data_IF_878650634407
#
_entry.id   IF_878650634407
#
_cell.length_a   1.000
_cell.length_b   1.000
_cell.length_c   1.000
_cell.angle_alpha   90.00
_cell.angle_beta   90.00
_cell.angle_gamma   90.00
#
_symmetry.space_group_name_H-M   'P 1'
#
loop_
_entity.id
_entity.type
_entity.pdbx_description
1 polymer ?
#
# COMPACT_ATOMS: atom_id res chain seq x y z
N UNK A 1 12.42 38.25 25.02
CA UNK A 1 11.41 37.92 26.53
C UNK A 1 10.52 39.39 26.45
N UNK A 2 10.20 40.10 25.50
CA UNK A 2 9.99 41.12 25.26
C UNK A 2 8.57 41.50 25.05
N UNK A 3 8.35 40.66 23.81
CA UNK A 3 7.12 41.17 23.01
C UNK A 3 6.48 40.14 23.20
N UNK A 4 6.09 39.23 23.95
CA UNK A 4 5.05 38.54 24.84
C UNK A 4 4.05 39.61 25.62
N UNK A 5 4.23 40.47 25.91
CA UNK A 5 3.27 41.34 26.62
C UNK A 5 2.88 42.47 26.29
N UNK A 6 2.76 43.14 25.05
CA UNK A 6 2.09 43.97 24.41
C UNK A 6 0.72 43.79 23.61
N UNK A 7 0.79 42.30 23.13
CA UNK A 7 -0.25 42.07 22.79
C UNK A 7 -2.13 42.05 23.96
N UNK A 8 -1.87 41.90 24.72
CA UNK A 8 -3.02 41.27 25.93
C UNK A 8 -3.88 42.50 26.16
N UNK A 9 -3.18 43.79 26.36
CA UNK A 9 -3.78 45.30 26.82
C UNK A 9 -4.70 45.79 25.81
N UNK A 10 -5.39 45.06 25.14
CA UNK A 10 -6.45 45.80 23.94
C UNK A 10 -7.80 45.43 24.16
N UNK A 11 -7.50 44.05 24.37
CA UNK A 11 -9.08 44.28 24.53
C UNK A 11 -9.98 43.44 25.99
N UNK A 12 -9.75 44.35 27.09
CA UNK A 12 -10.19 44.09 28.24
C UNK A 12 -11.25 45.40 28.64
N UNK A 13 -11.85 45.90 27.91
CA UNK A 13 -12.76 47.22 27.70
C UNK A 13 -14.21 47.27 27.79
N UNK A 14 -15.01 45.53 27.47
CA UNK A 14 -16.54 45.78 27.77
C UNK A 14 -16.81 44.57 28.39
N UNK A 15 -17.59 44.85 29.36
CA UNK A 15 -18.20 44.08 30.82
C UNK A 15 -17.95 43.57 31.80
N UNK A 16 -17.97 44.63 32.61
CA UNK A 16 -17.07 44.23 33.85
C UNK A 16 -17.39 42.90 34.82
N UNK A 17 -16.11 42.38 34.34
CA UNK A 17 -16.34 40.68 35.58
C UNK A 17 -14.76 41.14 35.31
N UNK A 18 -14.13 40.99 36.14
CA UNK A 18 -12.57 40.91 35.87
C UNK A 18 -12.45 39.42 36.22
N UNK A 19 -12.63 38.37 35.28
CA UNK A 19 -11.97 37.41 35.42
C UNK A 19 -10.27 37.21 35.02
N UNK A 20 -9.91 36.38 35.81
CA UNK A 20 -8.27 36.33 36.07
C UNK A 20 -7.71 36.07 34.88
N UNK A 21 -7.42 36.40 33.54
CA UNK A 21 -7.12 35.96 32.13
C UNK A 21 -5.59 35.40 32.20
N UNK A 22 -5.34 34.08 32.43
CA UNK A 22 -3.91 33.54 32.62
C UNK A 22 -3.62 33.10 31.19
N UNK A 23 -2.58 33.20 30.86
CA UNK A 23 -1.70 33.35 29.78
C UNK A 23 -2.62 32.94 28.86
N UNK A 24 -2.13 32.92 27.29
CA UNK A 24 -2.70 32.99 26.02
C UNK A 24 -1.85 31.53 25.60
N UNK A 25 -1.98 30.25 25.48
CA UNK A 25 -1.44 29.19 24.40
C UNK A 25 -1.59 28.83 23.00
N UNK A 26 -0.57 28.73 22.40
CA UNK A 26 -0.60 28.52 21.07
C UNK A 26 -0.19 27.50 20.31
N UNK A 27 -1.09 26.58 19.61
CA UNK A 27 -1.33 25.36 18.98
C UNK A 27 -1.22 25.34 17.70
N UNK A 28 -0.51 24.41 16.70
CA UNK A 28 -1.10 24.12 15.06
C UNK A 28 -1.97 22.55 15.52
N UNK A 29 -2.81 23.12 14.16
CA UNK A 29 -4.65 22.50 14.36
C UNK A 29 -4.24 21.03 14.20
N UNK A 30 -2.77 20.48 13.98
CA UNK A 30 -2.53 19.04 13.98
C UNK A 30 -1.24 18.30 15.00
N UNK A 31 -1.25 19.38 15.81
CA UNK A 31 -0.25 19.21 17.00
C UNK A 31 -1.09 19.03 18.37
N UNK A 32 -0.46 18.62 19.06
CA UNK A 32 -1.16 18.55 20.74
C UNK A 32 -0.39 19.28 21.97
N UNK A 33 -1.12 19.91 22.18
CA UNK A 33 -0.56 21.30 23.36
C UNK A 33 -0.23 20.30 24.46
N UNK A 34 0.68 20.35 25.09
CA UNK A 34 0.69 19.72 26.37
C UNK A 34 0.71 21.05 27.73
N UNK A 35 -0.33 20.50 28.42
CA UNK A 35 -0.34 21.96 29.52
C UNK A 35 1.03 21.90 30.79
N UNK A 36 0.85 22.76 31.66
CA UNK A 36 2.13 22.99 32.68
C UNK A 36 1.17 23.86 33.66
N UNK A 37 1.88 23.57 34.71
CA UNK A 37 1.27 24.31 35.81
C UNK A 37 1.05 26.31 35.68
N UNK A 38 2.54 26.36 34.99
CA UNK A 38 2.47 27.72 34.91
C UNK A 38 1.05 27.89 33.66
N UNK A 39 0.47 27.51 32.75
CA UNK A 39 -0.55 27.62 32.22
C UNK A 39 -2.04 27.82 33.10
N UNK A 40 -2.01 27.57 34.22
CA UNK A 40 -3.11 28.06 35.14
C UNK A 40 -2.94 28.97 36.46
N UNK A 41 -1.57 29.31 36.60
CA UNK A 41 -1.10 30.14 37.68
C UNK A 41 0.28 30.35 37.68
N UNK A 42 1.15 31.47 38.40
CA UNK A 42 2.06 32.08 38.84
C UNK A 42 2.63 32.07 40.00
N UNK A 43 1.67 30.95 41.06
CA UNK A 43 2.01 30.58 42.47
C UNK A 43 2.00 29.29 42.62
N UNK A 44 2.46 28.92 43.78
CA UNK A 44 2.54 27.28 44.28
C UNK A 44 1.13 26.70 44.43
N UNK A 45 0.57 26.20 42.68
CA UNK A 45 -0.66 25.63 42.85
C UNK A 45 -0.97 24.22 43.42
N UNK A 46 -1.81 24.36 44.12
CA UNK A 46 -2.02 22.37 44.55
C UNK A 46 -2.82 22.10 43.54
N UNK A 47 -3.92 22.33 42.85
CA UNK A 47 -4.45 22.03 41.79
C UNK A 47 -5.26 22.88 40.83
N UNK A 48 -6.34 22.28 40.21
CA UNK A 48 -7.88 22.68 39.10
C UNK A 48 -8.61 22.27 39.41
N UNK A 49 -9.78 23.02 39.54
CA UNK A 49 -11.15 22.08 39.34
C UNK A 49 -11.96 22.43 37.82
N UNK A 50 -11.98 21.79 36.51
CA UNK A 50 -12.21 22.33 35.58
C UNK A 50 -13.59 22.72 35.56
N UNK A 51 -14.10 23.89 35.33
CA UNK A 51 -15.86 24.45 35.00
C UNK A 51 -16.58 24.22 33.92
N UNK A 52 -15.82 24.67 32.71
CA UNK A 52 -16.26 24.93 31.58
C UNK A 52 -14.44 24.05 30.61
N UNK A 53 -15.31 23.30 29.37
CA UNK A 53 -14.41 22.47 28.75
C UNK A 53 -14.64 23.22 27.47
N UNK A 54 -13.42 23.20 26.25
CA UNK A 54 -13.66 23.40 24.65
C UNK A 54 -15.12 22.93 23.92
N UNK A 55 -15.70 23.69 23.33
CA UNK A 55 -16.40 23.02 22.31
C UNK A 55 -15.68 22.06 21.58
N UNK A 56 -16.48 20.35 21.48
CA UNK A 56 -15.86 19.42 20.71
C UNK A 56 -15.14 19.44 19.53
N UNK A 57 -15.71 20.59 18.70
CA UNK A 57 -15.79 21.03 17.49
C UNK A 57 -14.38 21.59 17.61
N UNK A 58 -13.73 22.30 18.39
CA UNK A 58 -12.43 23.18 18.69
C UNK A 58 -11.54 22.23 18.86
N UNK A 59 -11.55 21.00 20.02
CA UNK A 59 -10.75 19.88 20.25
C UNK A 59 -11.08 19.59 21.66
N UNK A 60 -10.50 18.35 22.52
CA UNK A 60 -10.62 18.03 23.01
C UNK A 60 -9.60 17.97 23.86
N UNK A 61 -9.99 18.05 25.54
CA UNK A 61 -8.86 17.71 26.74
C UNK A 61 -8.96 17.28 27.35
N UNK A 62 -7.88 16.41 27.74
CA UNK A 62 -7.60 15.10 28.39
C UNK A 62 -6.08 14.87 28.84
N UNK A 63 -6.53 13.75 29.98
CA UNK A 63 -5.32 13.23 30.99
C UNK A 63 -5.32 12.19 30.70
N UNK A 64 -3.59 11.78 30.14
CA UNK A 64 -3.54 10.44 29.47
C UNK A 64 -4.36 10.07 28.38
N UNK A 65 -5.31 8.79 28.52
CA UNK A 65 -5.98 8.45 27.62
C UNK A 65 -7.59 8.79 27.80
N UNK A 66 -8.15 9.56 29.06
CA UNK A 66 -9.07 10.41 29.63
C UNK A 66 -9.70 11.27 29.02
N UNK A 67 -10.56 11.35 28.69
CA UNK A 67 -11.09 13.07 28.07
C UNK A 67 -11.31 13.35 29.69
N UNK A 68 -11.18 14.75 29.42
CA UNK A 68 -11.76 15.50 30.58
C UNK A 68 -13.35 15.79 31.09
N UNK A 69 -13.89 16.17 32.09
CA UNK A 69 -15.16 16.45 32.07
C UNK A 69 -15.27 17.42 32.98
N UNK A 70 -16.48 18.50 32.80
CA UNK A 70 -16.45 19.63 34.13
C UNK A 70 -16.98 19.18 35.35
N UNK A 71 -16.35 19.40 36.42
CA UNK A 71 -16.33 18.94 37.51
C UNK A 71 -15.06 18.15 38.21
N UNK A 72 -14.05 17.80 36.73
CA UNK A 72 -12.70 17.14 37.15
C UNK A 72 -11.82 18.21 37.99
N UNK A 73 -11.37 17.68 39.25
CA UNK A 73 -10.29 18.02 40.01
C UNK A 73 -9.10 17.03 39.88
N UNK A 74 -8.03 17.89 39.50
CA UNK A 74 -6.56 17.76 39.44
C UNK A 74 -5.64 18.35 39.95
N UNK A 75 -5.14 17.60 40.64
CA UNK A 75 -3.81 18.05 41.61
C UNK A 75 -2.71 18.70 40.51
N UNK A 76 -1.43 19.19 40.99
CA UNK A 76 -0.70 20.12 40.48
C UNK A 76 0.31 18.50 39.32
N UNK A 77 0.20 17.87 40.22
CA UNK A 77 1.23 16.66 39.66
C UNK A 77 0.31 16.26 37.91
N UNK A 78 -0.85 16.09 38.06
CA UNK A 78 -1.52 15.73 36.55
C UNK A 78 -1.67 16.68 35.89
N UNK A 79 -2.04 17.94 36.37
CA UNK A 79 -1.87 18.89 34.82
C UNK A 79 -0.92 18.86 34.09
N UNK A 80 0.47 18.25 34.80
CA UNK A 80 1.46 18.28 33.76
C UNK A 80 1.15 16.47 32.16
N UNK A 81 0.45 16.17 33.13
CA UNK A 81 -0.20 15.13 32.10
C UNK A 81 -1.39 15.31 31.23
N UNK A 82 -2.14 16.52 31.47
CA UNK A 82 -2.66 17.09 30.14
C UNK A 82 -2.13 17.32 29.57
N UNK A 83 -3.35 17.40 27.96
CA UNK A 83 -3.07 17.20 26.49
C UNK A 83 -4.74 18.09 26.35
N UNK A 84 -4.61 19.03 25.29
CA UNK A 84 -5.07 19.53 24.21
C UNK A 84 -4.88 19.15 23.28
N UNK A 85 -5.81 18.14 22.71
CA UNK A 85 -5.57 18.05 21.07
C UNK A 85 -6.44 18.59 20.13
N UNK A 86 -6.41 19.30 19.21
CA UNK A 86 -7.26 20.79 18.46
C UNK A 86 -7.94 19.66 17.52
N UNK A 87 -9.12 19.98 17.14
CA UNK A 87 -9.48 19.69 15.80
C UNK A 87 -9.47 20.20 14.30
N UNK A 88 -9.05 19.48 13.55
CA UNK A 88 -8.50 19.86 12.79
C UNK A 88 -9.26 20.93 11.57
N UNK A 89 -8.42 22.39 11.52
CA UNK A 89 -8.92 23.76 11.05
C UNK A 89 -8.20 23.97 9.68
N UNK A 90 -8.79 24.76 9.20
CA UNK A 90 -8.27 25.62 8.04
C UNK A 90 -8.12 27.32 8.14
N UNK A 91 -9.10 27.32 9.51
CA UNK A 91 -8.71 28.58 10.02
C UNK A 91 -8.21 28.83 11.77
N UNK A 92 -7.67 30.21 11.85
CA UNK A 92 -7.32 30.36 13.03
C UNK A 92 -8.84 30.51 14.07
N UNK A 93 -8.49 29.41 15.29
CA UNK A 93 -9.94 29.65 16.15
C UNK A 93 -9.08 29.67 17.85
N UNK A 94 -10.32 29.34 18.50
CA UNK A 94 -9.86 29.93 19.89
C UNK A 94 -10.62 28.64 20.57
N UNK A 95 -9.84 28.09 21.57
CA UNK A 95 -10.53 27.11 22.52
C UNK A 95 -10.19 27.90 23.83
N UNK A 96 -11.44 27.50 24.77
CA UNK A 96 -11.30 28.15 26.20
C UNK A 96 -11.63 27.06 27.22
N UNK A 97 -10.86 27.18 28.37
CA UNK A 97 -10.78 25.91 29.30
C UNK A 97 -11.29 26.76 30.49
N UNK A 98 -12.01 26.79 31.33
CA UNK A 98 -12.31 27.46 32.40
C UNK A 98 -12.21 26.87 33.90
N UNK A 99 -12.09 27.45 34.75
CA UNK A 99 -11.06 26.61 36.00
C UNK A 99 -11.30 27.28 37.68
N UNK A 100 -11.58 26.64 38.33
CA UNK A 100 -11.07 27.37 39.67
C UNK A 100 -9.59 26.67 40.08
N UNK A 101 -8.65 28.04 40.47
CA UNK A 101 -7.39 27.57 41.02
C UNK A 101 -7.39 26.94 42.25
N UNK A 102 -6.58 26.16 42.72
CA UNK A 102 -6.63 25.45 44.27
C UNK A 102 -5.63 25.72 44.54
N UNK A 103 -5.57 26.30 45.70
CA UNK A 103 -4.34 26.61 46.66
C UNK A 103 -4.29 25.98 47.67
N UNK A 104 -3.46 25.96 48.70
CA UNK A 104 -3.22 25.22 50.42
C UNK A 104 -4.37 26.01 51.12
N UNK A 105 -4.55 27.06 50.80
CA UNK A 105 -5.38 27.85 52.26
C UNK A 105 -6.56 28.36 51.51
N UNK A 106 -6.70 28.17 50.06
CA UNK A 106 -8.00 28.97 49.50
C UNK A 106 -8.21 28.12 48.03
N UNK A 107 -8.83 28.38 47.49
CA UNK A 107 -9.77 28.35 46.29
C UNK A 107 -10.55 29.59 45.38
N UNK A 108 -9.73 29.88 44.23
CA UNK A 108 -9.79 31.31 43.64
C UNK A 108 -11.08 31.52 43.06
N UNK A 109 -11.64 32.68 42.15
CA UNK A 109 -12.75 32.76 41.33
C UNK A 109 -12.23 32.30 40.33
N UNK A 110 -13.15 31.84 39.33
CA UNK A 110 -13.06 30.56 38.15
C UNK A 110 -11.83 31.64 37.34
N UNK A 111 -11.44 31.24 36.66
CA UNK A 111 -10.10 31.88 35.61
C UNK A 111 -10.61 31.09 33.99
N UNK A 112 -9.70 31.94 33.21
CA UNK A 112 -10.37 31.37 32.37
C UNK A 112 -8.83 31.52 31.43
N UNK A 113 -8.54 30.15 30.69
CA UNK A 113 -7.59 29.84 29.49
C UNK A 113 -7.85 29.71 28.36
N UNK A 114 -7.09 30.88 27.35
CA UNK A 114 -7.29 30.71 26.20
C UNK A 114 -6.21 30.33 25.06
N UNK A 115 -6.37 28.62 24.21
CA UNK A 115 -6.02 28.15 22.88
C UNK A 115 -5.85 28.74 22.23
N UNK A 116 -5.51 29.74 21.33
CA UNK A 116 -5.12 30.53 20.31
C UNK A 116 -4.83 28.97 19.03
N UNK A 117 -5.71 28.23 18.57
CA UNK A 117 -4.98 27.27 17.69
C UNK A 117 -5.21 27.98 16.40
N UNK A 118 -3.89 27.52 15.50
CA UNK A 118 -3.36 28.16 14.11
C UNK A 118 -3.93 26.81 13.17
N UNK A 119 -4.84 27.35 12.52
CA UNK A 119 -5.77 26.76 11.05
C UNK A 119 -4.57 25.85 10.40
N UNK A 120 -4.82 25.27 9.19
CA UNK A 120 -3.50 24.94 8.40
C UNK A 120 -4.39 24.57 6.81
N UNK A 121 -3.79 25.63 6.21
CA UNK A 121 -4.61 25.26 4.41
C UNK A 121 -4.36 23.92 3.97
N UNK A 122 -5.22 23.07 3.54
CA UNK A 122 -5.07 21.97 3.23
C UNK A 122 -4.14 22.07 2.00
N UNK A 123 -3.16 21.11 1.75
CA UNK A 123 -2.53 21.35 -0.18
C UNK A 123 -3.10 20.01 -0.87
N UNK A 124 -2.94 20.69 -2.13
CA UNK A 124 -3.05 19.98 -3.08
C UNK A 124 -2.11 18.63 -3.42
N UNK A 125 -2.13 17.33 -3.41
CA UNK A 125 -1.38 16.61 -3.55
C UNK A 125 -0.79 16.43 -4.43
N UNK A 126 0.46 15.95 -4.70
CA UNK A 126 1.49 16.31 -5.84
C UNK A 126 1.54 14.52 -6.77
N UNK A 127 1.04 14.45 -7.62
CA UNK A 127 1.48 13.87 -8.93
C UNK A 127 2.68 13.84 -9.35
N UNK A 128 3.07 12.57 -10.16
CA UNK A 128 5.15 12.62 -10.49
C UNK A 128 5.15 11.71 -11.76
N UNK A 129 5.55 12.53 -12.80
CA UNK A 129 6.02 11.72 -14.05
C UNK A 129 6.53 10.86 -13.69
N UNK A 130 6.62 9.50 -14.48
CA UNK A 130 7.37 8.32 -14.41
C UNK A 130 7.58 7.54 -15.62
N UNK A 131 8.14 6.79 -16.03
CA UNK A 131 8.34 5.50 -16.59
C UNK A 131 8.29 4.00 -16.51
N UNK A 132 8.06 2.98 -17.40
CA UNK A 132 8.08 1.94 -16.99
C UNK A 132 8.19 1.50 -18.50
N UNK A 133 9.01 0.03 -18.66
CA UNK A 133 9.00 -0.91 -19.70
C UNK A 133 8.36 -1.90 -19.23
N UNK A 134 8.01 -2.52 -20.57
CA UNK A 134 6.93 -3.84 -20.79
C UNK A 134 7.58 -4.42 -21.91
N UNK A 135 7.24 -5.75 -22.03
CA UNK A 135 7.29 -6.37 -23.63
C UNK A 135 6.03 -6.39 -24.06
N UNK A 136 5.89 -6.77 -25.56
CA UNK A 136 5.16 -6.86 -26.06
C UNK A 136 3.98 -8.30 -25.81
N UNK A 137 2.69 -7.68 -25.85
CA UNK A 137 1.90 -8.86 -25.29
C UNK A 137 2.21 -9.35 -23.73
N UNK A 138 2.59 -8.30 -22.68
CA UNK A 138 3.32 -8.96 -21.34
C UNK A 138 2.59 -7.84 -21.14
N UNK A 139 0.90 -7.97 -19.83
CA UNK A 139 1.24 -6.97 -18.83
C UNK A 139 2.16 -6.64 -17.87
N UNK A 140 2.07 -5.11 -17.30
CA UNK A 140 3.27 -4.74 -16.51
C UNK A 140 2.26 -4.09 -15.52
N UNK A 141 3.20 -4.15 -13.77
CA UNK A 141 2.40 -3.00 -12.80
C UNK A 141 3.24 -2.56 -12.68
N UNK A 142 3.10 -1.21 -12.02
CA UNK A 142 4.02 -0.63 -10.79
C UNK A 142 2.95 0.72 -10.04
N UNK A 143 3.26 0.99 -8.88
CA UNK A 143 3.16 2.13 -8.64
C UNK A 143 3.44 3.17 -9.37
N UNK A 144 1.79 3.99 -9.50
CA UNK A 144 1.64 5.58 -9.57
C UNK A 144 2.89 6.20 -8.11
N UNK A 145 3.71 7.47 -8.69
CA UNK A 145 4.08 8.02 -7.85
C UNK A 145 3.11 9.42 -7.22
N UNK A 146 3.28 9.62 -6.35
CA UNK A 146 2.05 10.23 -5.68
C UNK A 146 2.46 10.66 -4.02
N UNK A 147 2.07 11.91 -3.79
CA UNK A 147 2.56 12.06 -2.56
C UNK A 147 0.98 12.89 -2.03
N UNK A 148 0.18 13.18 -1.14
CA UNK A 148 -0.40 14.28 -0.28
C UNK A 148 0.61 15.31 0.58
N UNK A 149 1.21 16.17 0.68
CA UNK A 149 1.54 17.01 1.73
C UNK A 149 1.58 16.49 3.41
N UNK A 150 0.11 16.66 3.75
CA UNK A 150 -0.57 15.97 4.88
C UNK A 150 -0.72 14.61 4.68
N UNK A 151 -0.33 13.07 3.85
CA UNK A 151 -0.72 11.90 4.47
C UNK A 151 -1.46 11.31 4.13
N UNK A 152 -3.16 12.23 3.37
CA UNK A 152 -3.98 11.73 3.10
C UNK A 152 -3.91 10.51 1.97
N UNK A 153 -4.67 9.66 2.30
CA UNK A 153 -5.31 8.88 1.34
C UNK A 153 -5.38 9.46 0.18
N UNK A 154 -5.00 9.42 -1.31
CA UNK A 154 -5.39 9.61 -2.52
C UNK A 154 -6.57 8.53 -3.66
N UNK A 155 -7.05 9.20 -3.94
CA UNK A 155 -7.93 9.12 -4.83
C UNK A 155 -7.13 8.94 -6.17
N UNK A 156 -7.29 8.16 -7.36
CA UNK A 156 -6.21 8.05 -8.57
C UNK A 156 -7.31 8.20 -9.52
N UNK A 157 -6.90 8.78 -10.59
CA UNK A 157 -8.09 9.44 -11.96
C UNK A 157 -7.48 9.18 -13.20
N UNK A 158 -7.26 8.51 -14.07
CA UNK A 158 -6.88 8.42 -15.51
C UNK A 158 -7.19 9.49 -16.86
N UNK A 159 -6.68 10.70 -16.20
CA UNK A 159 -7.43 12.22 -17.45
C UNK A 159 -7.23 11.23 -19.09
N UNK A 160 -6.08 10.77 -19.29
CA UNK A 160 -6.12 10.28 -21.03
C UNK A 160 -5.27 8.81 -20.61
N UNK A 161 -6.10 8.00 -21.79
CA UNK A 161 -6.42 6.59 -22.09
C UNK A 161 -4.67 6.30 -23.02
N UNK A 162 -4.01 5.52 -22.71
CA UNK A 162 -2.85 4.99 -23.97
C UNK A 162 -3.44 4.66 -24.82
N UNK A 163 -2.27 4.84 -25.88
CA UNK A 163 -3.38 4.48 -27.67
C UNK A 163 -2.63 3.10 -27.82
N UNK A 164 -1.66 2.50 -27.43
CA UNK A 164 -1.04 1.31 -27.93
C UNK A 164 -1.98 0.26 -26.96
N UNK A 165 -2.59 0.24 -25.55
CA UNK A 165 -2.50 -0.74 -24.50
C UNK A 165 -3.98 -0.08 -23.90
N UNK A 166 -3.84 -0.76 -22.83
CA UNK A 166 -4.89 -0.38 -21.86
C UNK A 166 -4.37 -0.02 -20.13
N UNK A 167 -4.87 0.59 -19.37
CA UNK A 167 -4.54 0.79 -18.12
C UNK A 167 -5.27 0.29 -17.44
N UNK A 168 -5.00 0.01 -16.07
CA UNK A 168 -6.09 -0.38 -15.31
C UNK A 168 -5.17 0.43 -13.70
N UNK A 169 -6.30 0.84 -12.54
CA UNK A 169 -5.77 1.60 -11.24
C UNK A 169 -6.44 1.32 -10.73
N UNK A 170 -5.53 0.29 -9.24
CA UNK A 170 -6.15 -0.34 -8.26
C UNK A 170 -6.72 1.02 -6.94
N UNK A 171 -7.23 0.75 -5.76
CA UNK A 171 -7.55 1.32 -4.90
C UNK A 171 -6.41 1.88 -4.23
N UNK A 172 -5.07 1.04 -4.38
CA UNK A 172 -3.64 1.50 -3.50
C UNK A 172 -3.06 2.35 -4.49
N UNK A 173 -3.27 2.48 -5.68
CA UNK A 173 -2.62 3.64 -6.89
C UNK A 173 -1.46 2.62 -7.23
N UNK A 174 -1.65 1.25 -7.51
CA UNK A 174 -0.93 0.23 -8.51
C UNK A 174 -1.89 0.69 -9.79
N UNK A 175 -0.97 0.06 -11.25
CA UNK A 175 -1.68 0.80 -12.26
C UNK A 175 -0.99 -0.80 -12.93
N UNK A 176 -1.97 -1.16 -13.92
CA UNK A 176 -1.08 -2.30 -14.47
C UNK A 176 -1.24 -1.71 -16.23
N UNK A 177 -0.43 -1.75 -16.82
CA UNK A 177 -0.61 -1.63 -18.44
C UNK A 177 -0.33 -2.73 -18.84
N UNK A 178 -1.49 -3.01 -19.92
CA UNK A 178 -1.82 -4.06 -21.03
C UNK A 178 -1.34 -3.50 -22.27
N UNK A 179 -0.07 -4.26 -23.10
CA UNK A 179 -0.39 -3.63 -24.69
C UNK A 179 -1.22 -4.32 -25.58
N UNK A 180 -1.96 -3.01 -26.34
CA UNK A 180 -2.38 -4.00 -27.63
C UNK A 180 -1.45 -5.14 -28.30
N UNK A 181 -1.89 -6.41 -28.59
CA UNK A 181 -1.42 -7.43 -28.99
C UNK A 181 -0.54 -7.23 -29.87
N UNK A 182 0.87 -7.94 -30.57
CA UNK A 182 1.84 -7.59 -31.36
C UNK A 182 2.24 -5.53 -31.21
N UNK A 183 1.96 -4.70 -30.26
CA UNK A 183 2.47 -3.37 -30.30
C UNK A 183 3.86 -3.43 -29.89
N UNK A 184 4.46 -2.79 -30.39
CA UNK A 184 5.89 -1.96 -29.64
C UNK A 184 6.16 -0.60 -29.79
N UNK A 185 7.44 -0.04 -28.99
CA UNK A 185 7.20 1.48 -28.73
C UNK A 185 6.47 1.96 -28.14
N UNK A 186 7.02 3.49 -27.65
CA UNK A 186 6.28 3.89 -26.73
C UNK A 186 4.97 4.53 -26.48
N UNK A 187 4.06 4.11 -25.57
CA UNK A 187 2.91 4.74 -25.44
C UNK A 187 3.25 5.75 -24.06
N UNK A 188 2.09 6.42 -23.56
CA UNK A 188 1.77 6.89 -22.17
C UNK A 188 0.24 6.94 -22.49
N UNK A 189 -0.15 7.18 -21.01
CA UNK A 189 -1.16 7.64 -20.47
C UNK A 189 -0.95 9.06 -19.08
N UNK A 190 -2.36 9.72 -18.67
CA UNK A 190 -2.26 10.73 -17.49
C UNK A 190 -3.01 10.41 -16.65
N UNK A 191 -2.57 11.07 -15.62
CA UNK A 191 -3.40 11.03 -14.51
C UNK A 191 -3.01 12.24 -13.73
N UNK A 192 -4.12 12.52 -12.63
CA UNK A 192 -4.37 12.97 -11.34
C UNK A 192 -4.46 12.18 -10.02
N UNK A 193 -4.32 12.69 -9.27
CA UNK A 193 -4.54 12.43 -7.86
C UNK A 193 -5.99 13.51 -7.04
N UNK A 194 -6.59 13.18 -6.22
CA UNK A 194 -7.22 13.90 -5.84
C UNK A 194 -7.69 13.08 -4.02
N UNK A 195 -7.37 14.42 -3.42
CA UNK A 195 -7.17 14.10 -1.37
C UNK A 195 -9.23 13.80 -1.61
N UNK A 196 -9.44 13.51 -0.07
CA UNK A 196 -10.75 13.50 0.33
C UNK A 196 -11.40 15.12 0.64
N UNK A 197 -10.30 16.19 0.55
CA UNK A 197 -11.05 17.55 0.60
C UNK A 197 -11.37 18.17 -0.84
N UNK A 198 -10.70 17.35 -2.04
CA UNK A 198 -11.21 17.53 -3.38
C UNK A 198 -9.92 18.13 -3.73
N UNK A 199 -8.73 18.47 -3.32
CA UNK A 199 -7.92 19.12 -4.06
C UNK A 199 -7.35 18.26 -5.01
N UNK A 200 -6.94 18.60 -6.23
CA UNK A 200 -6.57 17.85 -7.43
C UNK A 200 -5.03 18.36 -7.75
N UNK A 201 -4.22 17.19 -7.59
CA UNK A 201 -2.63 17.66 -8.17
C UNK A 201 -2.79 18.41 -9.62
N UNK A 202 -1.76 18.66 -10.16
CA UNK A 202 -1.31 18.81 -11.44
C UNK A 202 -1.36 17.53 -12.40
N UNK A 203 -1.58 17.25 -13.26
CA UNK A 203 -1.73 16.26 -14.90
C UNK A 203 -0.25 15.76 -14.43
N UNK A 204 0.11 14.51 -14.09
CA UNK A 204 1.40 13.67 -14.53
C UNK A 204 1.44 12.81 -15.74
N UNK A 205 2.59 12.62 -16.36
CA UNK A 205 2.46 11.52 -17.22
C UNK A 205 3.24 10.11 -16.95
N UNK A 206 2.41 9.14 -17.23
CA UNK A 206 3.35 7.97 -16.78
C UNK A 206 3.67 7.36 -18.64
N UNK A 207 4.88 7.52 -18.83
CA UNK A 207 5.35 7.11 -20.03
C UNK A 207 5.89 5.52 -20.36
N UNK A 208 5.19 4.34 -21.27
CA UNK A 208 5.80 2.94 -21.30
C UNK A 208 6.45 3.02 -22.62
N UNK A 209 7.24 2.05 -22.47
CA UNK A 209 8.01 1.41 -23.30
C UNK A 209 7.69 0.03 -23.51
N UNK A 210 7.51 -0.03 -24.92
CA UNK A 210 7.17 -1.53 -25.18
C UNK A 210 8.26 -2.32 -26.27
N UNK A 211 8.72 -2.96 -25.47
CA UNK A 211 9.86 -3.67 -26.14
C UNK A 211 9.57 -4.81 -26.47
N UNK A 212 10.43 -5.30 -27.57
CA UNK A 212 10.45 -6.73 -28.28
C UNK A 212 11.51 -7.24 -27.30
N UNK A 213 11.42 -8.66 -27.01
CA UNK A 213 12.16 -9.83 -26.33
C UNK A 213 13.75 -9.89 -26.61
N UNK A 214 14.50 -9.06 -25.39
CA UNK A 214 15.71 -9.17 -25.76
C UNK A 214 16.23 -7.67 -26.04
N UNK A 215 15.68 -6.93 -26.00
CA UNK A 215 16.43 -5.19 -26.34
C UNK A 215 16.51 -4.50 -25.37
N UNK A 216 16.55 -5.18 -24.16
CA UNK A 216 16.44 -4.37 -22.87
C UNK A 216 17.99 -4.67 -22.17
N UNK A 217 18.42 -3.24 -21.36
CA UNK A 217 19.67 -3.69 -20.46
C UNK A 217 19.31 -5.30 -19.52
N UNK A 218 20.78 -5.11 -19.09
CA UNK A 218 20.54 -6.48 -17.88
C UNK A 218 20.24 -5.78 -16.65
N UNK A 219 19.72 -6.79 -16.32
CA UNK A 219 19.73 -6.72 -14.66
C UNK A 219 20.26 -5.98 -13.79
N UNK A 220 20.33 -4.78 -13.03
CA UNK A 220 21.54 -4.22 -11.81
C UNK A 220 21.90 -4.50 -11.03
N UNK A 221 20.85 -5.86 -10.62
CA UNK A 221 20.94 -6.37 -8.96
C UNK A 221 21.29 -8.01 -8.80
N UNK A 222 21.14 -8.49 -10.09
CA UNK A 222 21.32 -9.82 -10.51
C UNK A 222 22.09 -10.57 -11.93
N UNK A 223 22.80 -11.28 -11.56
CA UNK A 223 23.70 -12.14 -12.64
C UNK A 223 22.97 -13.18 -12.77
N UNK A 224 22.11 -13.66 -12.29
CA UNK A 224 21.05 -14.96 -12.31
C UNK A 224 20.69 -14.94 -14.25
N UNK A 225 21.58 -16.35 -14.42
CA UNK A 225 21.05 -16.29 -16.31
C UNK A 225 19.53 -16.79 -16.23
N UNK A 226 18.17 -17.57 -15.31
CA UNK A 226 17.46 -17.74 -15.30
C UNK A 226 16.58 -16.62 -15.44
N UNK A 227 16.65 -15.67 -14.35
CA UNK A 227 16.42 -13.88 -15.08
C UNK A 227 16.36 -13.36 -16.05
N UNK A 228 17.79 -13.42 -16.49
CA UNK A 228 17.92 -13.00 -18.02
C UNK A 228 16.97 -13.62 -18.71
N UNK A 229 17.07 -14.70 -18.68
CA UNK A 229 15.98 -15.69 -19.48
C UNK A 229 14.81 -14.98 -19.18
N UNK A 230 14.00 -15.03 -17.93
CA UNK A 230 12.35 -14.48 -18.42
C UNK A 230 12.50 -13.42 -19.03
N UNK A 231 13.33 -12.20 -18.70
CA UNK A 231 13.61 -11.20 -19.87
C UNK A 231 13.80 -11.45 -21.45
N UNK A 232 14.82 -11.73 -21.66
CA UNK A 232 14.75 -12.12 -23.00
C UNK A 232 13.96 -13.34 -23.70
N UNK A 233 13.09 -13.47 -22.79
CA UNK A 233 11.90 -14.51 -23.37
C UNK A 233 10.63 -13.77 -23.39
N UNK A 234 10.53 -12.45 -23.09
CA UNK A 234 9.66 -11.57 -22.64
C UNK A 234 8.26 -12.23 -21.81
N UNK A 235 9.14 -13.07 -20.73
CA UNK A 235 7.86 -13.81 -19.50
C UNK A 235 8.07 -12.49 -18.08
N UNK A 236 9.13 -11.87 -18.32
CA UNK A 236 9.15 -10.98 -17.07
C UNK A 236 10.09 -9.88 -17.40
N UNK A 237 9.34 -8.68 -16.66
CA UNK A 237 10.31 -6.96 -17.28
C UNK A 237 11.01 -6.72 -16.08
N UNK A 238 11.25 -6.97 -15.15
CA UNK A 238 11.76 -6.12 -13.53
C UNK A 238 11.03 -4.63 -14.12
N UNK A 239 11.66 -3.77 -12.84
CA UNK A 239 11.60 -2.80 -12.31
C UNK A 239 12.31 -1.52 -12.37
N UNK A 240 11.98 -0.42 -12.80
CA UNK A 240 12.77 0.83 -13.27
C UNK A 240 13.65 1.42 -11.98
N UNK A 241 14.31 1.09 -11.67
CA UNK A 241 14.72 1.84 -10.45
C UNK A 241 15.94 3.14 -10.29
N UNK A 242 15.88 4.06 -10.34
CA UNK A 242 16.90 5.13 -10.60
C UNK A 242 18.00 5.33 -12.29
N UNK A 243 16.89 4.83 -13.38
CA UNK A 243 17.21 4.58 -14.44
C UNK A 243 17.78 3.11 -14.38
N UNK A 244 18.13 2.31 -13.89
CA UNK A 244 18.46 1.02 -13.70
C UNK A 244 17.30 -0.21 -14.31
N UNK A 245 17.27 -1.32 -14.55
CA UNK A 245 16.69 -2.08 -14.71
C UNK A 245 16.90 -2.86 -13.37
N UNK A 246 15.66 -3.83 -12.29
CA UNK A 246 16.22 -4.06 -11.64
C UNK A 246 14.69 -5.43 -11.54
N UNK A 247 15.53 -6.49 -11.30
CA UNK A 247 14.45 -7.57 -11.02
C UNK A 247 13.81 -8.05 -9.64
N UNK A 248 14.75 -7.66 -8.23
CA UNK A 248 14.17 -7.51 -6.92
C UNK A 248 13.99 -9.37 -6.62
N UNK A 249 14.76 -9.89 -7.20
CA UNK A 249 14.83 -11.32 -7.05
C UNK A 249 14.47 -11.92 -5.57
N UNK A 250 14.37 -11.46 -4.07
CA UNK A 250 13.88 -11.87 -3.23
C UNK A 250 12.62 -11.23 -3.09
N UNK A 251 11.42 -10.70 -4.25
CA UNK A 251 10.54 -10.25 -3.74
C UNK A 251 9.99 -11.85 -4.29
N UNK A 252 8.66 -11.81 -3.11
CA UNK A 252 7.56 -13.15 -3.38
C UNK A 252 6.67 -12.95 -5.18
N UNK A 253 6.93 -13.81 -5.34
CA UNK A 253 5.96 -13.38 -7.05
C UNK A 253 4.50 -13.64 -6.76
N UNK A 254 3.46 -13.37 -7.10
CA UNK A 254 1.75 -13.43 -6.74
C UNK A 254 1.44 -14.81 -7.42
N UNK A 255 0.17 -15.35 -7.17
CA UNK A 255 -0.33 -16.03 -8.06
C UNK A 255 -0.55 -15.84 -9.64
N UNK A 256 -1.17 -14.42 -9.69
CA UNK A 256 -1.19 -14.06 -10.64
C UNK A 256 0.02 -13.81 -11.82
N UNK A 257 0.92 -13.58 -11.43
CA UNK A 257 2.10 -13.67 -11.97
C UNK A 257 2.68 -14.85 -12.30
N UNK A 258 2.73 -15.48 -11.10
CA UNK A 258 3.15 -16.75 -11.86
C UNK A 258 2.93 -17.55 -12.83
N UNK A 259 0.76 -17.53 -12.56
CA UNK A 259 0.34 -18.17 -13.40
C UNK A 259 0.58 -17.76 -14.71
N UNK A 260 0.48 -16.29 -15.20
CA UNK A 260 0.78 -15.79 -16.24
C UNK A 260 1.86 -16.71 -16.65
N UNK A 261 2.95 -16.58 -16.44
CA UNK A 261 4.46 -16.76 -16.94
C UNK A 261 4.68 -18.50 -17.50
N UNK A 262 3.66 -19.42 -16.15
CA UNK A 262 3.43 -20.60 -16.58
C UNK A 262 2.66 -21.05 -17.86
N UNK A 263 1.23 -20.34 -17.92
CA UNK A 263 1.07 -20.26 -18.91
C UNK A 263 1.67 -20.16 -20.83
N UNK A 264 2.36 -19.03 -20.85
CA UNK A 264 3.37 -18.72 -22.25
C UNK A 264 4.53 -19.58 -21.26
N UNK A 265 5.55 -20.26 -20.75
CA UNK A 265 6.17 -21.02 -20.64
C UNK A 265 5.59 -22.71 -21.38
N UNK A 266 4.50 -23.01 -20.88
CA UNK A 266 3.79 -24.35 -21.27
C UNK A 266 3.25 -24.11 -22.75
N UNK A 267 3.32 -22.70 -23.54
CA UNK A 267 2.41 -22.61 -24.50
C UNK A 267 0.87 -22.84 -24.40
N UNK A 268 0.45 -23.00 -22.97
CA UNK A 268 -1.14 -23.18 -22.83
C UNK A 268 -1.98 -21.83 -23.89
N UNK A 269 -2.83 -22.36 -24.85
CA UNK A 269 -3.77 -21.46 -25.63
C UNK A 269 -3.65 -20.25 -24.64
N UNK A 270 -3.91 -18.90 -25.18
CA UNK A 270 -4.90 -18.01 -24.62
C UNK A 270 -5.78 -17.33 -25.41
N UNK A 271 -7.06 -17.31 -24.99
CA UNK A 271 -8.06 -16.42 -25.65
C UNK A 271 -8.57 -15.42 -25.19
N UNK A 272 -8.11 -14.36 -25.92
CA UNK A 272 -7.97 -12.67 -25.15
C UNK A 272 -9.51 -12.02 -25.11
N UNK A 273 -10.13 -12.77 -25.39
CA UNK A 273 -11.58 -12.29 -25.47
C UNK A 273 -12.77 -13.22 -24.53
N UNK A 274 -12.07 -14.15 -23.75
CA UNK A 274 -12.76 -15.19 -22.53
C UNK A 274 -12.48 -13.71 -21.25
N UNK A 275 -13.52 -14.16 -20.73
CA UNK A 275 -13.31 -13.64 -19.33
C UNK A 275 -13.81 -14.44 -18.10
N UNK A 276 -13.83 -14.85 -17.07
CA UNK A 276 -14.12 -15.49 -16.34
C UNK A 276 -14.44 -15.17 -14.89
N UNK A 277 -16.30 -15.62 -14.71
CA UNK A 277 -16.96 -15.20 -13.87
C UNK A 277 -17.21 -16.19 -12.09
N UNK A 278 -16.14 -17.56 -12.68
CA UNK A 278 -15.73 -18.58 -11.61
C UNK A 278 -15.57 -18.16 -10.09
N UNK A 279 -15.38 -16.96 -9.85
CA UNK A 279 -14.70 -16.74 -8.68
C UNK A 279 -15.24 -15.28 -8.12
N UNK A 280 -15.93 -15.13 -6.59
CA UNK A 280 -15.90 -14.08 -6.15
C UNK A 280 -15.38 -12.86 -5.89
N UNK A 281 -13.92 -12.93 -6.04
CA UNK A 281 -12.77 -12.83 -5.89
C UNK A 281 -12.11 -11.36 -7.24
N UNK A 282 -12.06 -10.31 -6.98
CA UNK A 282 -11.40 -9.36 -8.12
C UNK A 282 -10.47 -9.91 -8.65
N UNK A 283 -10.91 -10.50 -9.76
CA UNK A 283 -9.55 -10.83 -11.00
C UNK A 283 -9.34 -10.05 -12.10
N UNK A 284 -8.15 -9.41 -12.04
CA UNK A 284 -8.17 -8.20 -12.68
C UNK A 284 -8.58 -8.66 -14.58
N UNK A 285 -8.98 -7.37 -14.88
CA UNK A 285 -8.83 -7.84 -16.62
C UNK A 285 -7.72 -8.23 -17.34
N UNK A 286 -7.08 -7.78 -17.46
CA UNK A 286 -5.68 -8.51 -18.00
C UNK A 286 -5.50 -9.93 -17.45
N UNK A 287 -5.52 -10.11 -16.82
CA UNK A 287 -5.53 -11.84 -15.85
C UNK A 287 -6.78 -12.98 -15.82
N UNK A 288 -7.70 -12.25 -16.09
CA UNK A 288 -8.81 -12.89 -16.86
C UNK A 288 -9.24 -13.62 -17.63
N UNK A 289 -8.01 -13.58 -19.05
CA UNK A 289 -8.12 -14.89 -19.97
C UNK A 289 -6.91 -15.68 -20.15
N UNK A 290 -5.96 -15.10 -18.77
CA UNK A 290 -5.50 -16.79 -18.70
C UNK A 290 -5.89 -17.59 -17.10
N UNK A 291 -6.38 -17.00 -16.43
CA UNK A 291 -7.28 -17.85 -15.58
C UNK A 291 -8.32 -18.40 -15.59
N UNK A 292 -8.76 -17.93 -17.41
CA UNK A 292 -9.67 -19.11 -18.15
C UNK A 292 -9.14 -20.03 -18.64
N UNK A 293 -8.05 -20.06 -18.99
CA UNK A 293 -6.96 -20.74 -19.74
C UNK A 293 -6.66 -22.01 -19.20
N UNK A 294 -6.23 -21.43 -17.58
CA UNK A 294 -5.68 -22.41 -16.49
C UNK A 294 -6.81 -23.16 -16.64
N UNK A 295 -7.82 -23.04 -16.25
CA UNK A 295 -9.25 -23.95 -15.58
C UNK A 295 -9.35 -24.61 -16.97
N UNK A 296 -9.94 -24.08 -18.07
CA UNK A 296 -9.87 -25.33 -19.28
C UNK A 296 -8.69 -26.37 -19.63
N UNK A 297 -7.31 -25.93 -19.24
CA UNK A 297 -6.33 -26.79 -19.14
C UNK A 297 -6.03 -27.70 -18.20
N UNK A 298 -7.01 -27.94 -17.55
CA UNK A 298 -7.54 -28.46 -15.74
C UNK A 298 -5.95 -27.85 -15.21
N UNK A 299 -4.78 -26.91 -15.56
CA UNK A 299 -3.96 -26.12 -14.59
C UNK A 299 -3.93 -26.19 -13.19
N UNK A 300 -5.60 -25.99 -12.89
CA UNK A 300 -5.89 -24.86 -11.18
C UNK A 300 -7.62 -24.72 -11.23
N UNK A 301 -8.04 -25.41 -10.06
CA UNK A 301 -9.47 -24.75 -9.63
C UNK A 301 -9.29 -23.48 -8.72
N UNK A 302 -7.82 -22.85 -9.06
CA UNK A 302 -8.27 -21.79 -7.69
C UNK A 302 -7.90 -22.49 -6.08
N UNK A 303 -7.86 -21.40 -5.43
CA UNK A 303 -7.35 -21.65 -4.22
C UNK A 303 -8.86 -22.43 -3.31
N UNK A 304 -10.25 -22.01 -3.67
CA UNK A 304 -11.45 -22.70 -3.36
C UNK A 304 -12.24 -22.78 -4.81
N UNK A 305 -13.31 -23.08 -4.37
CA UNK A 305 -14.46 -23.29 -5.03
C UNK A 305 -14.86 -21.91 -6.22
N UNK A 306 -14.49 -20.65 -4.91
CA UNK A 306 -15.46 -19.66 -5.15
C UNK A 306 -13.94 -18.32 -5.20
N UNK A 307 -12.89 -18.76 -4.63
CA UNK A 307 -11.57 -17.97 -4.60
C UNK A 307 -10.22 -18.24 -5.70
N UNK A 308 -10.23 -17.86 -6.48
CA UNK A 308 -8.63 -17.25 -7.09
C UNK A 308 -7.88 -17.08 -6.60
N UNK A 309 -7.85 -15.93 -5.54
CA UNK A 309 -6.70 -15.04 -5.20
C UNK A 309 -5.22 -14.93 -5.84
N UNK A 310 -5.57 -13.90 -6.73
CA UNK A 310 -4.68 -13.36 -7.88
C UNK A 310 -3.19 -12.93 -7.34
N UNK A 311 -3.92 -11.70 -5.58
CA UNK A 311 -2.53 -11.33 -4.99
C UNK A 311 -1.87 -12.23 -3.89
N UNK A 312 -2.43 -13.16 -3.83
CA UNK A 312 -1.64 -14.08 -2.91
C UNK A 312 -0.81 -14.22 -3.16
N UNK A 313 0.18 -14.15 -2.44
CA UNK A 313 1.79 -15.08 -2.23
C UNK A 313 1.71 -16.27 -3.26
N UNK A 314 2.18 -17.25 -4.10
CA UNK A 314 2.71 -18.48 -4.85
C UNK A 314 3.55 -19.19 -4.10
N UNK A 315 2.57 -20.18 -3.41
CA UNK A 315 3.17 -21.56 -2.57
C UNK A 315 4.08 -22.07 -3.56
N UNK A 316 5.22 -22.48 -3.26
CA UNK A 316 5.92 -23.48 -4.65
C UNK A 316 5.62 -24.77 -4.11
N UNK A 317 4.59 -25.58 -3.34
CA UNK A 317 4.17 -26.66 -3.45
C UNK A 317 2.68 -26.92 -4.51
N UNK A 318 2.23 -25.36 -4.30
CA UNK A 318 0.95 -25.05 -4.81
C UNK A 318 1.30 -25.00 -6.72
N UNK A 319 2.49 -24.20 -6.82
CA UNK A 319 3.20 -24.16 -8.17
C UNK A 319 3.44 -25.36 -8.59
N UNK A 320 4.30 -26.71 -7.81
CA UNK A 320 4.33 -28.00 -8.51
C UNK A 320 2.87 -28.45 -9.11
N UNK A 321 2.14 -28.46 -7.83
CA UNK A 321 0.64 -28.84 -8.43
C UNK A 321 0.30 -28.62 -9.83
N UNK A 322 0.35 -26.80 -9.77
CA UNK A 322 -0.49 -26.13 -11.24
C UNK A 322 0.21 -27.08 -12.25
N UNK A 323 1.78 -27.42 -12.50
CA UNK A 323 2.79 -27.58 -13.01
C UNK A 323 2.43 -28.90 -13.93
N UNK A 324 2.52 -29.74 -12.71
CA UNK A 324 2.47 -31.28 -12.94
C UNK A 324 0.63 -31.53 -13.85
N UNK A 325 -0.46 -30.74 -13.22
CA UNK A 325 -1.58 -30.76 -13.65
C UNK A 325 -1.61 -30.30 -15.33
N UNK A 326 -1.20 -29.55 -15.59
CA UNK A 326 -0.58 -28.73 -16.84
C UNK A 326 -0.10 -29.72 -17.53
N UNK A 327 1.00 -30.76 -17.36
CA UNK A 327 1.62 -31.10 -18.17
C UNK A 327 1.34 -32.91 -17.87
N UNK A 328 0.84 -33.35 -17.41
CA UNK A 328 0.06 -34.26 -16.80
C UNK A 328 1.18 -35.35 -16.81
N UNK A 329 1.81 -34.76 -15.55
CA UNK A 329 2.99 -35.74 -15.25
C UNK A 329 2.82 -36.13 -14.64
N UNK A 330 3.08 -37.95 -15.21
CA UNK A 330 2.70 -39.08 -13.92
C UNK A 330 3.95 -39.11 -12.83
N UNK A 331 2.85 -40.43 -11.88
CA UNK A 331 4.06 -39.99 -10.76
C UNK A 331 4.34 -41.69 -10.72
N UNK A 332 5.36 -42.51 -10.55
CA UNK A 332 5.89 -43.37 -10.81
C UNK A 332 5.99 -44.26 -9.25
N UNK A 333 4.71 -45.62 -9.47
CA UNK A 333 4.45 -46.32 -8.36
C UNK A 333 5.59 -46.49 -7.78
N UNK A 334 5.50 -46.27 -6.22
CA UNK A 334 6.44 -46.45 -5.34
C UNK A 334 7.81 -45.22 -5.17
N UNK A 335 7.56 -43.86 -5.34
CA UNK A 335 8.36 -42.79 -5.39
C UNK A 335 7.67 -41.67 -4.24
N UNK A 336 7.08 -42.28 -3.20
CA UNK A 336 6.72 -41.77 -2.48
C UNK A 336 7.36 -41.44 -1.75
N UNK A 337 8.99 -41.42 -1.57
CA UNK A 337 10.11 -40.93 -0.54
C UNK A 337 10.44 -39.48 -0.53
N UNK A 338 9.42 -38.65 -0.23
CA UNK A 338 9.85 -37.26 0.01
C UNK A 338 11.07 -36.97 1.07
N UNK A 339 11.85 -37.99 1.60
CA UNK A 339 12.80 -38.16 2.57
C UNK A 339 13.06 -36.93 2.97
N UNK A 340 12.28 -36.03 3.95
CA UNK A 340 12.70 -34.98 5.16
C UNK A 340 12.30 -33.65 4.64
N UNK A 341 11.50 -33.77 3.94
CA UNK A 341 10.81 -32.57 3.79
C UNK A 341 9.01 -32.54 4.38
N UNK A 342 8.43 -31.71 5.39
CA UNK A 342 7.24 -31.77 5.38
C UNK A 342 6.29 -31.79 4.39
N UNK A 343 6.18 -32.22 3.71
CA UNK A 343 5.24 -32.25 2.40
C UNK A 343 3.81 -32.39 2.46
N UNK A 344 2.92 -31.62 2.71
CA UNK A 344 1.25 -31.94 2.45
C UNK A 344 0.73 -32.88 1.75
N UNK A 345 -0.60 -34.18 1.89
CA UNK A 345 -0.63 -35.20 1.29
C UNK A 345 -1.30 -34.49 -0.60
N UNK A 346 -1.79 -33.33 -0.38
CA UNK A 346 -2.14 -32.54 -1.63
C UNK A 346 -1.24 -32.27 -2.55
N UNK A 347 -0.21 -32.41 -2.27
CA UNK A 347 0.96 -31.67 -2.56
C UNK A 347 2.15 -32.83 -3.34
N UNK A 348 1.92 -34.09 -2.22
CA UNK A 348 3.12 -35.18 -2.41
C UNK A 348 3.51 -36.00 -3.42
N UNK A 349 2.40 -35.51 -4.35
CA UNK A 349 2.11 -36.54 -5.73
C UNK A 349 2.78 -35.46 -6.68
N UNK A 350 2.48 -34.31 -6.49
CA UNK A 350 3.44 -32.97 -7.75
C UNK A 350 4.71 -33.04 -7.47
N UNK A 351 5.28 -33.08 -5.80
CA UNK A 351 6.29 -33.02 -5.74
C UNK A 351 7.58 -34.17 -6.00
N UNK A 352 6.60 -35.53 -6.23
CA UNK A 352 7.93 -36.56 -6.45
C UNK A 352 7.61 -36.39 -8.19
N UNK A 353 6.63 -35.92 -8.48
CA UNK A 353 6.54 -36.05 -10.13
C UNK A 353 7.72 -34.79 -10.92
N UNK A 354 8.05 -33.65 -10.05
CA UNK A 354 9.24 -32.90 -10.51
C UNK A 354 10.57 -33.36 -9.86
N UNK A 355 10.60 -33.86 -8.76
CA UNK A 355 11.84 -34.66 -8.17
C UNK A 355 12.16 -35.56 -9.38
N UNK A 356 11.22 -36.52 -10.12
CA UNK A 356 11.20 -37.40 -10.87
C UNK A 356 11.78 -36.60 -12.24
N UNK A 357 11.37 -35.84 -12.51
CA UNK A 357 12.18 -34.90 -13.55
C UNK A 357 13.04 -34.46 -12.96
N UNK A 358 14.24 -33.87 -11.91
CA UNK A 358 15.15 -33.55 -11.59
C UNK A 358 14.86 -31.78 -11.33
N UNK A 359 13.58 -31.73 -11.03
CA UNK A 359 13.05 -29.91 -10.58
C UNK A 359 12.72 -30.22 -8.83
N UNK A 360 13.91 -29.95 -8.01
CA UNK A 360 13.43 -29.92 -6.52
C UNK A 360 12.47 -28.48 -5.79
N UNK A 361 11.43 -29.62 -5.41
CA UNK A 361 10.70 -28.21 -4.92
C UNK A 361 10.98 -27.96 -3.78
N UNK A 362 11.24 -26.92 -2.91
CA UNK A 362 11.26 -26.25 -1.45
C UNK A 362 9.79 -25.70 -0.83
N UNK A 363 9.20 -26.01 0.13
CA UNK A 363 8.29 -25.33 1.48
C UNK A 363 8.35 -23.97 1.26
N UNK A 364 7.47 -23.37 1.16
CA UNK A 364 7.24 -21.83 1.14
C UNK A 364 6.92 -20.93 -0.07
N UNK A 365 6.68 -19.80 0.14
CA UNK A 365 6.18 -18.80 -0.44
C UNK A 365 7.78 -18.73 -1.87
N UNK A 366 7.36 -18.90 -3.33
CA UNK A 366 8.65 -18.32 -4.22
C UNK A 366 8.95 -16.66 -4.13
N UNK A 367 9.71 -16.90 -3.90
CA UNK A 367 10.34 -15.59 -4.73
C UNK A 367 10.69 -15.51 -6.11
N UNK A 368 11.15 -14.31 -6.33
CA UNK A 368 11.25 -14.20 -8.04
C UNK A 368 12.69 -15.02 -8.84
N UNK A 369 13.06 -15.16 -7.79
CA UNK A 369 14.33 -16.31 -7.87
C UNK A 369 14.20 -17.52 -8.38
N UNK A 370 13.04 -17.98 -7.06
CA UNK A 370 13.16 -19.23 -7.08
C UNK A 370 11.87 -19.82 -8.77
N UNK A 371 11.09 -19.02 -8.91
CA UNK A 371 9.93 -18.91 -9.77
C UNK A 371 10.73 -18.64 -11.30
N UNK A 372 11.80 -18.29 -11.41
CA UNK A 372 12.44 -17.43 -12.51
C UNK A 372 13.73 -19.15 -13.11
N UNK A 373 13.97 -20.42 -11.53
CA UNK A 373 14.63 -20.99 -12.02
C UNK A 373 13.71 -22.19 -11.94
N UNK A 374 12.52 -22.08 -11.64
CA UNK A 374 11.32 -23.61 -11.60
C UNK A 374 11.32 -23.25 -13.11
N UNK A 375 10.41 -21.88 -13.47
CA UNK A 375 9.90 -22.08 -14.67
C UNK A 375 11.05 -22.29 -15.85
N UNK A 376 12.36 -21.81 -15.48
CA UNK A 376 13.37 -22.19 -16.87
C UNK A 376 13.76 -24.05 -16.89
N UNK A 377 13.47 -24.13 -15.92
CA UNK A 377 14.06 -26.16 -15.79
C UNK A 377 12.36 -26.69 -16.40
N UNK A 378 11.36 -25.78 -15.91
CA UNK A 378 10.28 -26.60 -16.88
C UNK A 378 10.06 -26.48 -18.49
N UNK A 379 10.88 -25.06 -19.07
CA UNK A 379 10.92 -24.72 -20.20
C UNK A 379 12.30 -25.95 -20.90
N UNK A 380 12.55 -26.08 -20.21
CA UNK A 380 12.97 -27.79 -20.44
C UNK A 380 13.24 -29.04 -20.39
N UNK A 381 12.24 -28.77 -19.66
CA UNK A 381 11.45 -30.57 -19.54
C UNK A 381 10.61 -30.35 -20.94
N UNK A 382 9.75 -29.18 -20.86
CA UNK A 382 8.76 -28.98 -21.91
C UNK A 382 9.68 -29.47 -23.79
N UNK A 383 10.27 -28.61 -23.57
CA UNK A 383 11.27 -28.61 -24.86
C UNK A 383 12.24 -30.03 -25.21
N UNK A 384 12.72 -30.41 -24.27
CA UNK A 384 13.40 -32.19 -24.47
C UNK A 384 12.32 -33.27 -24.28
N UNK A 385 11.38 -33.46 -23.75
CA UNK A 385 10.32 -34.23 -24.00
C UNK A 385 8.81 -33.78 -24.98
N UNK A 386 8.95 -34.63 -26.19
CA UNK A 386 8.18 -34.34 -27.26
C UNK A 386 7.11 -35.89 -27.06
N UNK A 387 7.00 -36.00 -25.60
CA UNK A 387 5.27 -37.02 -25.68
C UNK A 387 4.76 -35.93 -24.22
N UNK A 388 5.44 -34.93 -23.81
CA UNK A 388 4.40 -34.14 -22.63
C UNK A 388 3.41 -33.33 -23.36
N UNK A 389 2.32 -33.44 -23.32
CA UNK A 389 0.78 -32.66 -23.27
C UNK A 389 1.34 -31.18 -23.54
N UNK A 390 1.34 -30.87 -24.68
CA UNK A 390 1.44 -29.69 -25.47
C UNK A 390 0.29 -29.21 -25.92
N UNK A 391 0.21 -28.07 -25.74
CA UNK A 391 -0.96 -27.22 -26.50
C UNK A 391 -0.40 -26.45 -27.25
N UNK A 392 0.48 -27.12 -28.60
CA UNK A 392 0.79 -26.65 -29.39
C UNK A 392 -0.19 -26.21 -30.36
#
# INVERSE_FOLDING_TARGET
MFRKQLLCLLLALVCGVTALTVTAAEVDCDSTYCFSQEDFSEGDLKGICITGLPDPARGTVMLGTRVLRSGDILTAQQISQMTFVPTRTEEDQEAIVTFLPIYEDRVEKAATMTISIRGKVDQAPVAEDQAMETYKNLANSAPLKAKDPEGKALTYTVTRQPKRGSVEIDQNGAFTYTPKKNKVGTDSFTYTVTDPQGNVSREATVTIRILKPGDSARYADTGLFEAEWLKNTGLFVGEQVGGQLVFHGEKTVSRGEFLTMAIQVLGIPVDESLSTSAYEDQIPTWLQPYVAAALRSGMTAGLSSTTFGPEEPMDAMEAAVMLQNAMDLAVSAGTMDTAGQDVPDWAAGAVAAMSENGIAISAGNLSRFDAAKLLYQISKLVNSAPGLKMYR
#
